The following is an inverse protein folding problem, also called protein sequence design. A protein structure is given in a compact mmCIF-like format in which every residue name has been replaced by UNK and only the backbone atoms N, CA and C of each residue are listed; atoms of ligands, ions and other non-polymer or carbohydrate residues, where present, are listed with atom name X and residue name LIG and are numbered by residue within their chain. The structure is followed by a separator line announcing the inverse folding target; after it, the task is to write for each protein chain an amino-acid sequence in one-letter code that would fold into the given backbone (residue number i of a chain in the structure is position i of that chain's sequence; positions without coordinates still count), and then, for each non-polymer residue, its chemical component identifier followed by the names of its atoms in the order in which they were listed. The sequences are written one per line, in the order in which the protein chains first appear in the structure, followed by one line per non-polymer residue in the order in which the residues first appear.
data_IF_186529258312
#
_entry.id   IF_186529258312
#
_cell.length_a   1.000
_cell.length_b   1.000
_cell.length_c   1.000
_cell.angle_alpha   90.00
_cell.angle_beta   90.00
_cell.angle_gamma   90.00
#
_symmetry.space_group_name_H-M   'P 1'
#
loop_
_entity.id
_entity.type
_entity.pdbx_description
1 polymer ?
#
# COMPACT_ATOMS: atom_id res chain seq x y z
N UNK A 1 14.46 -17.44 -12.52
CA UNK A 1 13.11 -16.59 -11.97
C UNK A 1 13.30 -15.14 -11.70
N UNK A 2 12.71 -14.31 -12.22
CA UNK A 2 12.78 -12.64 -11.36
C UNK A 2 12.03 -12.60 -10.54
N UNK A 3 12.55 -12.02 -9.71
CA UNK A 3 11.31 -11.40 -7.84
C UNK A 3 11.09 -10.12 -8.05
N UNK A 4 9.66 -9.82 -8.09
CA UNK A 4 9.02 -8.77 -8.09
C UNK A 4 9.73 -7.82 -6.43
N UNK A 5 10.12 -7.15 -6.23
CA UNK A 5 10.21 -6.32 -4.80
C UNK A 5 9.53 -5.07 -4.94
N UNK A 6 8.65 -5.05 -3.75
CA UNK A 6 7.92 -3.81 -4.03
C UNK A 6 8.54 -3.15 -2.48
N UNK A 7 8.89 -1.52 -2.73
CA UNK A 7 9.06 -1.10 -2.04
C UNK A 7 8.50 -0.20 -1.48
N UNK A 8 7.82 0.38 -0.30
CA UNK A 8 7.08 1.70 0.24
C UNK A 8 7.51 2.39 1.34
N UNK A 9 7.79 3.11 1.30
CA UNK A 9 8.14 4.99 2.01
C UNK A 9 7.12 5.17 2.61
N UNK A 10 6.67 4.35 4.23
CA UNK A 10 5.44 5.04 4.83
C UNK A 10 5.51 7.66 5.49
N UNK A 11 6.66 7.71 5.65
CA UNK A 11 7.19 8.65 5.64
C UNK A 11 6.65 9.62 4.67
N UNK A 12 6.77 9.41 3.73
CA UNK A 12 6.21 10.45 2.05
C UNK A 12 4.89 9.73 2.14
N UNK A 13 4.15 8.98 2.47
CA UNK A 13 2.81 8.65 2.22
C UNK A 13 1.90 9.86 2.65
N UNK A 14 1.30 10.44 2.31
CA UNK A 14 0.25 11.52 2.77
C UNK A 14 -0.95 10.97 3.54
N UNK A 15 -0.74 9.23 3.53
CA UNK A 15 -2.01 8.26 4.36
C UNK A 15 -2.69 7.49 3.69
N UNK A 16 -2.88 6.17 3.77
CA UNK A 16 -3.54 5.64 2.61
C UNK A 16 -5.27 5.65 2.74
N UNK A 17 -5.73 6.14 4.00
CA UNK A 17 -7.26 6.64 4.60
C UNK A 17 -7.20 7.58 3.12
N UNK A 18 -6.24 8.40 3.61
CA UNK A 18 -7.11 9.93 2.61
C UNK A 18 -6.83 9.53 1.15
N UNK A 19 -5.51 9.00 0.54
CA UNK A 19 -5.17 9.34 -0.54
C UNK A 19 -5.79 7.60 -1.33
N UNK A 20 -5.84 6.89 -0.67
CA UNK A 20 -6.18 5.27 -1.35
C UNK A 20 -5.65 4.84 -3.01
N UNK A 21 -5.39 5.50 -3.53
CA UNK A 21 -4.89 5.51 -5.46
C UNK A 21 -4.18 4.11 -5.06
N UNK A 22 -3.31 4.06 -4.61
CA UNK A 22 -2.16 3.29 -4.74
C UNK A 22 -3.63 1.59 -4.85
N UNK A 23 -4.40 1.80 -4.04
CA UNK A 23 -5.32 0.55 -3.87
C UNK A 23 -6.54 0.29 -4.86
N UNK A 24 -6.70 1.49 -5.28
CA UNK A 24 -7.91 2.09 -6.77
C UNK A 24 -7.14 1.43 -8.20
N UNK A 25 -5.63 1.61 -8.36
CA UNK A 25 -5.49 1.80 -9.59
C UNK A 25 -4.25 -0.10 -9.54
N UNK A 26 -4.23 -0.59 -8.42
CA UNK A 26 -3.38 -1.32 -8.19
C UNK A 26 -4.29 -3.07 -8.64
N UNK A 27 -4.21 -3.53 -10.15
CA UNK A 27 -5.25 -4.80 -10.33
C UNK A 27 -5.37 -5.91 -10.29
N UNK A 28 -4.28 -6.24 -9.38
CA UNK A 28 -3.79 -7.44 -8.63
C UNK A 28 -3.95 -7.26 -7.29
N UNK A 29 -4.81 -5.99 -6.72
CA UNK A 29 -4.92 -5.94 -5.55
C UNK A 29 -4.02 -6.10 -4.33
N UNK A 30 -3.02 -5.76 -4.92
CA UNK A 30 -1.57 -6.16 -3.36
C UNK A 30 -1.55 -5.51 -2.59
N UNK A 31 -1.88 -4.64 -2.35
CA UNK A 31 -2.05 -3.55 -1.19
C UNK A 31 -3.50 -3.71 -0.24
N UNK A 32 -3.33 -3.63 0.85
CA UNK A 32 -4.45 -3.67 1.43
C UNK A 32 -4.31 -2.29 2.92
N UNK A 33 -5.27 -1.90 3.10
CA UNK A 33 -5.20 -0.94 4.14
C UNK A 33 -5.70 -1.50 5.73
N UNK A 34 -4.67 -1.30 6.92
CA UNK A 34 -4.80 -2.06 7.73
C UNK A 34 -5.21 -1.28 8.85
N UNK A 35 -6.17 -1.48 10.07
CA UNK A 35 -5.76 -0.50 11.04
C UNK A 35 -4.88 -0.50 12.30
N UNK A 36 -4.40 0.70 12.10
CA UNK A 36 -2.91 0.37 13.27
C UNK A 36 -3.11 0.02 14.76
N UNK A 37 -4.49 -0.02 15.43
CA UNK A 37 -4.67 -0.20 16.64
C UNK A 37 -5.83 -0.82 16.20
N UNK A 38 -5.47 -2.24 16.21
CA UNK A 38 -7.24 -3.09 16.20
C UNK A 38 -7.44 -3.96 17.71
N UNK A 39 -7.55 -3.01 18.41
CA UNK A 39 -7.81 -3.79 19.89
C UNK A 39 -9.13 -4.51 19.27
N UNK A 40 -9.28 -5.89 20.16
CA UNK A 40 -10.13 -6.52 19.68
C UNK A 40 -11.27 -5.51 20.98
N UNK A 41 -12.95 -6.15 20.22
CA UNK A 41 -14.01 -5.55 20.68
C UNK A 41 -14.25 -3.75 20.53
N UNK A 42 -13.37 -3.11 20.19
CA UNK A 42 -13.33 -1.74 19.86
C UNK A 42 -13.36 -2.08 18.22
N UNK A 43 -13.89 -0.44 17.65
CA UNK A 43 -14.02 -0.13 16.46
C UNK A 43 -12.63 0.50 16.19
N UNK A 44 -12.14 0.32 15.52
CA UNK A 44 -10.53 1.14 15.03
C UNK A 44 -10.99 2.15 15.04
N UNK A 45 -10.88 3.43 16.13
CA UNK A 45 -11.27 4.27 16.40
C UNK A 45 -10.71 5.37 15.06
N UNK A 46 -11.81 6.45 14.89
CA UNK A 46 -12.13 7.52 13.58
C UNK A 46 -10.71 7.92 13.91
N UNK A 47 -9.42 8.07 15.01
CA UNK A 47 -8.36 8.47 15.28
C UNK A 47 -6.80 7.37 14.76
N UNK A 48 -7.12 6.50 15.41
CA UNK A 48 -6.51 4.90 15.19
C UNK A 48 -5.46 5.04 14.22
N UNK A 49 -6.14 5.78 12.71
CA UNK A 49 -4.88 5.50 12.07
C UNK A 49 -4.92 4.33 10.86
N UNK A 50 -4.86 4.42 9.13
CA UNK A 50 -4.74 3.20 8.75
C UNK A 50 -3.79 3.43 8.22
N UNK A 51 -2.60 2.13 7.90
CA UNK A 51 -0.93 1.65 7.57
C UNK A 51 -1.54 1.09 5.80
N UNK A 52 -1.06 1.55 4.94
CA UNK A 52 -0.71 0.49 3.70
C UNK A 52 -0.01 -0.78 4.35
N UNK A 53 -0.05 -2.29 3.79
CA UNK A 53 0.24 -3.28 3.99
C UNK A 53 0.51 -3.63 2.72
N UNK A 54 1.67 -4.64 2.18
CA UNK A 54 1.36 -4.88 0.91
C UNK A 54 1.54 -6.26 1.05
N UNK A 55 0.58 -7.03 0.55
CA UNK A 55 0.09 -8.44 1.45
C UNK A 55 0.12 -9.50 0.20
N UNK A 56 0.08 -9.10 -0.80
CA UNK A 56 0.25 -10.34 -1.70
C UNK A 56 1.64 -9.91 -2.75
N UNK A 57 2.55 -9.16 -2.46
CA UNK A 57 3.63 -8.87 -3.27
C UNK A 57 3.91 -10.33 -4.31
N UNK A 58 3.65 -11.38 -4.24
CA UNK A 58 3.94 -12.25 -4.95
C UNK A 58 3.26 -11.92 -6.34
N UNK A 59 2.50 -11.59 -6.33
CA UNK A 59 0.94 -10.92 -7.50
C UNK A 59 0.98 -10.09 -8.26
N UNK A 60 2.16 -9.64 -7.31
CA UNK A 60 2.82 -7.84 -8.85
C UNK A 60 2.88 -8.71 -9.95
N UNK A 61 2.48 -7.94 -11.12
CA UNK A 61 3.31 -7.67 -12.29
C UNK A 61 3.83 -6.81 -13.12
N UNK A 62 4.67 -5.88 -11.79
CA UNK A 62 4.99 -4.89 -12.03
C UNK A 62 4.96 -4.11 -12.92
N UNK A 63 3.90 -3.36 -13.24
CA UNK A 63 2.78 -2.94 -14.01
C UNK A 63 3.57 -1.11 -14.12
N UNK A 64 3.71 -0.80 -13.00
CA UNK A 64 3.92 0.72 -12.17
C UNK A 64 2.87 1.51 -12.35
N UNK A 65 1.71 1.47 -12.29
CA UNK A 65 0.29 1.58 -11.86
C UNK A 65 0.06 2.81 -10.72
N UNK A 66 0.70 1.95 -9.85
CA UNK A 66 0.80 2.52 -8.56
C UNK A 66 1.74 3.34 -8.36
N UNK A 67 3.29 3.48 -8.91
CA UNK A 67 4.08 3.79 -8.65
C UNK A 67 3.90 5.37 -9.41
N UNK A 68 3.00 5.68 -10.86
CA UNK A 68 2.99 6.54 -11.50
C UNK A 68 1.60 7.29 -11.29
N UNK A 69 0.50 6.82 -10.19
CA UNK A 69 -0.71 7.58 -9.63
C UNK A 69 -0.16 8.18 -7.77
N UNK A 70 1.06 7.31 -7.78
CA UNK A 70 1.34 8.07 -5.98
C UNK A 70 1.97 9.40 -6.32
N UNK A 71 1.24 10.61 -5.43
CA UNK A 71 1.14 12.19 -5.76
C UNK A 71 2.89 12.25 -5.52
N UNK A 72 3.19 11.25 -4.22
CA UNK A 72 4.53 12.12 -3.33
C UNK A 72 5.56 11.04 -4.02
N UNK A 73 4.81 10.11 -5.17
CA UNK A 73 5.82 9.01 -5.01
C UNK A 73 6.75 8.06 -4.33
N UNK A 74 6.00 7.71 -3.06
CA UNK A 74 6.43 6.85 -1.91
C UNK A 74 6.53 5.40 -2.19
N UNK A 75 6.25 4.76 -3.63
CA UNK A 75 6.64 3.62 -4.02
C UNK A 75 7.54 3.09 -5.01
N UNK A 76 8.25 2.30 -5.26
CA UNK A 76 9.04 1.81 -6.29
C UNK A 76 8.97 0.10 -6.47
N UNK A 77 9.46 -0.53 -7.34
CA UNK A 77 9.25 -1.45 -7.78
C UNK A 77 10.59 -1.78 -8.35
N UNK A 78 11.12 -3.26 -7.89
CA UNK A 78 12.34 -3.57 -8.38
C UNK A 78 12.48 -5.18 -8.76
N UNK A 79 12.71 -5.26 -9.85
CA UNK A 79 12.74 -6.61 -10.68
C UNK A 79 14.27 -7.21 -10.65
N UNK A 80 14.32 -8.16 -9.32
CA UNK A 80 15.41 -9.20 -9.75
C UNK A 80 15.50 -10.81 -9.53
#
# INVERSE_FOLDING_TARGET
MARVKIRYDESQCQGVQSCKKCLEVCPQSVFAMIPINNEKFKIADESGGYELWIVYETSCIACNLCVDACPPKALSIEIS
#
